data_IF_009785899295
#
_entry.id   IF_009785899295
#
_cell.length_a   1.000
_cell.length_b   1.000
_cell.length_c   1.000
_cell.angle_alpha   90.00
_cell.angle_beta   90.00
_cell.angle_gamma   90.00
#
_symmetry.space_group_name_H-M   'P 1'
#
loop_
_entity.id
_entity.type
_entity.pdbx_description
1 polymer ?
#
# COMPACT_ATOMS: atom_id res chain seq x y z
N UNK A 1 -14.86 -13.61 -2.58
CA UNK A 1 -15.52 -11.70 -1.98
C UNK A 1 -14.68 -10.71 -2.57
N UNK A 2 -14.84 -9.59 -3.00
CA UNK A 2 -13.85 -8.65 -3.48
C UNK A 2 -14.37 -7.35 -2.77
N UNK A 3 -12.96 -6.41 -2.18
CA UNK A 3 -13.30 -4.78 -1.92
C UNK A 3 -11.64 -4.42 -2.39
N UNK A 4 -12.72 -2.98 -2.87
CA UNK A 4 -11.54 -2.01 -3.67
C UNK A 4 -11.71 -1.04 -2.73
N UNK A 5 -10.74 -0.29 -2.08
CA UNK A 5 -10.28 0.74 -1.20
C UNK A 5 -9.21 1.56 -1.74
N UNK A 6 -9.95 2.82 -1.99
CA UNK A 6 -9.51 4.04 -2.37
C UNK A 6 -9.28 4.96 -1.46
N UNK A 7 -7.75 5.24 -1.15
CA UNK A 7 -7.24 6.26 -0.46
C UNK A 7 -6.59 7.63 -1.00
N UNK A 8 -7.12 8.57 -0.34
CA UNK A 8 -6.72 9.95 -1.14
C UNK A 8 -6.57 11.44 -0.86
N UNK A 9 -5.60 12.30 -1.43
CA UNK A 9 -4.42 13.02 -0.83
C UNK A 9 -3.74 13.06 0.18
N UNK A 10 -3.47 11.73 0.64
CA UNK A 10 -2.54 11.02 1.38
C UNK A 10 -1.11 10.72 0.23
N UNK A 11 0.22 10.89 0.96
CA UNK A 11 0.88 10.27 -0.29
C UNK A 11 1.35 8.92 0.64
N UNK A 12 1.53 7.27 -0.04
CA UNK A 12 1.64 6.73 0.79
C UNK A 12 3.38 6.60 1.64
N UNK A 13 3.42 6.22 2.75
CA UNK A 13 4.66 5.96 3.64
C UNK A 13 5.32 4.79 3.60
N UNK A 14 6.51 4.74 3.71
CA UNK A 14 7.04 3.60 3.76
C UNK A 14 7.82 3.43 4.83
N UNK A 15 7.95 2.24 5.69
CA UNK A 15 7.89 1.53 6.97
C UNK A 15 9.42 1.22 6.60
N UNK A 16 10.32 2.39 7.27
CA UNK A 16 11.76 2.25 7.31
C UNK A 16 11.76 1.19 8.46
N UNK A 17 13.43 0.72 8.27
CA UNK A 17 14.18 0.66 10.07
C UNK A 17 13.82 1.22 11.07
N UNK A 18 13.34 0.93 12.14
CA UNK A 18 13.20 1.52 13.31
C UNK A 18 14.36 1.78 14.09
N UNK A 19 14.82 2.89 14.49
CA UNK A 19 15.66 3.66 15.21
C UNK A 19 15.57 3.78 16.35
N UNK A 20 16.36 3.06 17.21
CA UNK A 20 16.86 3.43 18.44
C UNK A 20 16.96 4.38 19.29
N UNK A 21 15.98 4.85 20.02
CA UNK A 21 16.07 6.53 20.72
C UNK A 21 16.41 6.46 22.08
N UNK A 22 16.66 5.01 22.90
CA UNK A 22 16.91 5.13 24.11
C UNK A 22 16.01 4.22 25.21
N UNK A 23 16.20 4.38 26.71
CA UNK A 23 15.40 2.86 27.14
C UNK A 23 14.37 4.11 27.69
N UNK A 24 13.19 3.32 27.79
CA UNK A 24 12.17 3.88 28.64
C UNK A 24 12.25 3.76 30.23
N UNK A 25 11.39 4.33 30.47
CA UNK A 25 11.93 4.27 32.46
C UNK A 25 11.82 2.49 33.08
N UNK A 26 10.95 1.70 32.28
CA UNK A 26 11.42 0.38 32.80
C UNK A 26 12.23 -0.52 32.29
N UNK A 27 13.89 0.31 31.58
CA UNK A 27 14.65 -0.27 30.60
C UNK A 27 14.75 -0.93 29.56
N UNK A 28 13.52 -0.83 29.35
CA UNK A 28 13.27 -1.10 27.76
C UNK A 28 13.58 -0.27 26.28
N UNK A 29 14.26 -1.14 25.52
CA UNK A 29 14.52 -0.62 24.31
C UNK A 29 13.43 0.31 23.76
N UNK A 30 13.80 1.75 23.56
CA UNK A 30 12.46 2.52 23.00
C UNK A 30 12.91 2.34 20.85
N UNK A 31 11.81 2.03 20.41
CA UNK A 31 12.11 2.34 18.95
C UNK A 31 11.04 2.73 18.35
N UNK A 32 11.02 3.97 17.36
CA UNK A 32 10.64 4.67 17.10
C UNK A 32 11.02 4.41 15.09
N UNK A 33 9.79 4.32 14.57
CA UNK A 33 9.71 4.95 12.85
C UNK A 33 10.79 5.66 12.56
N UNK A 34 11.47 5.68 11.29
CA UNK A 34 11.93 6.89 10.69
C UNK A 34 10.93 7.44 9.85
N UNK A 35 9.63 7.33 9.40
CA UNK A 35 9.24 8.15 8.61
C UNK A 35 8.24 8.43 9.70
N UNK A 36 8.06 9.59 9.70
CA UNK A 36 6.88 10.46 10.37
C UNK A 36 5.36 10.64 9.73
N UNK A 37 5.26 10.05 8.53
CA UNK A 37 4.16 10.36 7.86
C UNK A 37 3.48 8.62 8.06
N UNK A 38 4.11 7.87 8.65
CA UNK A 38 4.16 6.30 8.39
C UNK A 38 2.91 5.96 9.35
N UNK A 39 2.55 6.71 10.25
CA UNK A 39 1.42 6.43 11.46
C UNK A 39 0.11 6.88 10.87
N UNK A 40 0.24 7.95 10.73
CA UNK A 40 -0.95 8.95 9.39
C UNK A 40 -1.54 8.32 8.36
N UNK A 41 -0.21 7.58 7.51
CA UNK A 41 -0.66 6.58 6.48
C UNK A 41 -1.70 5.27 6.76
N UNK A 42 -0.75 4.67 7.82
CA UNK A 42 -1.68 3.76 8.36
C UNK A 42 -3.14 3.63 8.98
N UNK A 43 -3.02 4.89 9.65
CA UNK A 43 -4.38 5.05 10.22
C UNK A 43 -5.56 5.60 9.59
N UNK A 44 -4.74 6.21 8.28
CA UNK A 44 -6.18 6.44 7.09
C UNK A 44 -6.43 5.08 6.21
N UNK A 45 -4.89 4.43 6.33
CA UNK A 45 -5.58 2.77 5.56
C UNK A 45 -6.53 2.16 6.39
N UNK A 46 -6.50 2.06 7.37
CA UNK A 46 -7.11 1.53 8.39
C UNK A 46 -8.78 2.04 9.04
N UNK A 47 -8.50 2.95 8.81
CA UNK A 47 -10.32 3.77 8.73
C UNK A 47 -10.51 3.07 7.15
N UNK A 48 -10.39 3.42 5.72
CA UNK A 48 -10.59 3.25 4.40
C UNK A 48 -11.17 1.54 4.54
N UNK A 49 -10.42 1.53 4.78
CA UNK A 49 -9.94 -0.52 5.06
C UNK A 49 -11.98 -0.44 5.61
N UNK A 50 -12.16 -0.23 6.98
CA UNK A 50 -13.14 -0.62 7.61
C UNK A 50 -14.48 -0.11 6.99
N UNK A 51 -14.24 1.15 6.37
CA UNK A 51 -14.98 1.58 5.92
C UNK A 51 -16.17 0.39 4.45
N UNK A 52 -15.12 -0.10 3.93
CA UNK A 52 -15.17 -0.45 2.94
C UNK A 52 -15.52 -1.95 2.58
N UNK A 53 -15.02 -2.65 3.86
CA UNK A 53 -15.14 -4.03 4.09
C UNK A 53 -15.96 -4.38 5.12
N UNK A 54 -17.10 -3.93 4.55
CA UNK A 54 -18.51 -3.89 5.25
C UNK A 54 -19.02 -5.13 6.03
N UNK A 55 -18.36 -6.00 5.07
CA UNK A 55 -18.85 -7.46 6.12
C UNK A 55 -17.94 -8.26 7.24
N UNK A 56 -17.32 -7.48 7.10
CA UNK A 56 -15.88 -7.56 8.77
C UNK A 56 -15.07 -8.11 8.12
N UNK A 57 -14.09 -8.38 9.39
CA UNK A 57 -12.55 -8.91 8.94
C UNK A 57 -12.81 -10.25 8.61
N UNK A 58 -12.08 -9.98 7.35
CA UNK A 58 -11.28 -11.46 6.36
C UNK A 58 -10.38 -12.31 6.68
N UNK A 59 -11.09 -14.00 6.81
CA UNK A 59 -10.25 -14.33 7.63
C UNK A 59 -10.01 -15.91 6.65
N UNK A 60 -10.15 -15.15 5.76
CA UNK A 60 -9.74 -16.60 4.64
C UNK A 60 -8.65 -15.47 4.02
N UNK A 61 -7.70 -16.59 2.90
CA UNK A 61 -6.79 -16.49 2.68
C UNK A 61 -7.02 -15.30 1.38
N UNK A 62 -6.16 -14.47 1.53
CA UNK A 62 -6.22 -12.91 0.36
C UNK A 62 -5.27 -12.62 -0.82
N UNK A 63 -5.86 -12.35 -1.53
CA UNK A 63 -4.78 -11.64 -2.60
C UNK A 63 -4.72 -9.74 -2.34
N UNK A 64 -3.79 -9.53 -2.74
CA UNK A 64 -3.72 -8.27 -2.75
C UNK A 64 -3.32 -7.45 -4.03
N UNK A 65 -3.86 -6.27 -5.14
CA UNK A 65 -3.22 -5.48 -6.24
C UNK A 65 -3.37 -4.20 -5.32
N UNK A 66 -2.15 -3.83 -5.48
CA UNK A 66 -2.03 -1.97 -5.06
C UNK A 66 -1.32 -0.99 -6.05
N UNK A 67 -1.65 0.07 -6.28
CA UNK A 67 -1.30 0.86 -7.11
C UNK A 67 -0.95 2.24 -6.14
N UNK A 68 0.24 2.36 -5.62
CA UNK A 68 0.84 3.59 -5.65
C UNK A 68 0.93 4.85 -6.32
N UNK A 69 0.12 5.88 -5.53
CA UNK A 69 0.14 7.09 -6.33
C UNK A 69 0.75 8.31 -5.80
N UNK A 70 1.97 8.75 -6.47
CA UNK A 70 2.79 9.64 -6.19
C UNK A 70 2.57 10.58 -6.78
N UNK A 71 2.79 12.42 -6.19
CA UNK A 71 2.97 13.30 -7.23
C UNK A 71 4.06 13.39 -8.40
N UNK A 72 4.10 13.93 -9.22
CA UNK A 72 4.68 14.11 -10.36
C UNK A 72 5.54 15.57 -10.23
N UNK A 73 6.84 15.43 -10.21
CA UNK A 73 7.74 16.35 -10.12
C UNK A 73 7.26 17.41 -11.42
N UNK A 74 7.64 18.65 -11.21
CA UNK A 74 7.67 19.56 -12.18
C UNK A 74 8.44 19.78 -13.66
N UNK A 75 9.32 18.85 -13.01
CA UNK A 75 10.98 18.51 -14.31
C UNK A 75 9.52 17.46 -15.03
N UNK A 76 8.87 17.09 -15.45
CA UNK A 76 7.86 16.12 -16.14
C UNK A 76 7.02 17.13 -16.83
N UNK A 77 7.31 18.28 -16.73
CA UNK A 77 6.48 19.11 -17.49
C UNK A 77 7.25 19.83 -17.93
N UNK A 78 6.73 20.56 -19.26
CA UNK A 78 6.99 21.91 -19.68
C UNK A 78 6.99 23.17 -19.75
N UNK A 79 7.75 24.06 -20.47
CA UNK A 79 7.46 25.44 -19.34
C UNK A 79 5.61 25.97 -19.88
N UNK A 80 4.67 25.31 -20.31
CA UNK A 80 3.72 25.36 -20.66
C UNK A 80 2.70 24.41 -19.89
N UNK A 81 3.20 23.86 -18.75
CA UNK A 81 2.41 23.06 -18.04
C UNK A 81 2.21 22.13 -18.68
N UNK A 82 2.37 21.06 -20.02
CA UNK A 82 2.02 20.73 -20.58
C UNK A 82 2.61 18.81 -20.06
N UNK A 83 2.41 18.01 -19.82
CA UNK A 83 2.82 17.11 -19.71
C UNK A 83 3.91 16.55 -20.55
N UNK A 84 5.16 16.06 -20.41
CA UNK A 84 6.21 15.89 -21.36
C UNK A 84 6.00 13.97 -21.71
N UNK A 85 6.53 14.37 -23.29
CA UNK A 85 6.41 13.02 -23.98
C UNK A 85 7.02 11.65 -23.29
N UNK A 86 8.03 12.25 -23.03
CA UNK A 86 9.30 11.28 -22.78
C UNK A 86 8.92 11.18 -20.78
N UNK A 87 8.07 11.33 -20.20
CA UNK A 87 8.12 12.03 -18.77
C UNK A 87 7.39 10.35 -18.14
N UNK A 88 8.20 9.84 -17.39
CA UNK A 88 7.98 8.66 -16.37
C UNK A 88 7.14 8.13 -16.08
N UNK A 89 6.73 7.12 -16.46
CA UNK A 89 4.94 6.76 -15.57
C UNK A 89 5.54 6.01 -14.42
N UNK A 90 6.24 5.19 -13.94
CA UNK A 90 6.67 4.69 -12.79
C UNK A 90 8.00 5.16 -11.76
N UNK A 91 7.29 5.28 -10.85
CA UNK A 91 8.21 5.73 -9.71
C UNK A 91 9.32 5.07 -9.29
N UNK A 92 10.67 5.77 -9.37
CA UNK A 92 12.34 4.64 -9.48
C UNK A 92 13.22 5.84 -7.96
N UNK A 93 11.84 6.68 -8.35
CA UNK A 93 12.59 7.71 -7.29
C UNK A 93 13.22 7.44 -5.62
N UNK A 94 13.78 6.87 -5.16
CA UNK A 94 14.43 6.63 -3.36
C UNK A 94 13.39 7.36 -2.59
N UNK A 95 13.30 8.65 -2.33
CA UNK A 95 12.84 9.38 -1.59
C UNK A 95 11.54 8.87 -1.51
N UNK A 96 10.79 8.18 -2.33
CA UNK A 96 9.34 7.80 -2.41
C UNK A 96 9.51 6.40 -1.90
N UNK A 97 10.35 5.60 -1.26
CA UNK A 97 10.34 4.46 -0.95
C UNK A 97 10.50 3.37 -1.54
N UNK A 98 11.28 2.61 -1.18
CA UNK A 98 11.05 1.04 -2.17
C UNK A 98 9.86 0.35 -1.85
N UNK A 99 9.23 -0.67 -2.96
CA UNK A 99 7.90 -1.11 -3.05
C UNK A 99 7.68 -1.71 -1.62
N UNK A 100 8.65 -2.66 -1.10
CA UNK A 100 8.43 -3.41 -0.24
C UNK A 100 8.01 -3.04 1.22
N UNK A 101 8.69 -1.77 1.51
CA UNK A 101 9.13 -0.95 2.66
C UNK A 101 7.32 0.15 2.77
N UNK A 102 6.87 0.07 1.29
CA UNK A 102 5.43 0.66 1.23
C UNK A 102 4.30 -0.32 1.43
N UNK A 103 4.67 -1.53 0.71
CA UNK A 103 3.37 -2.76 1.03
C UNK A 103 3.68 -3.33 2.78
N UNK A 104 4.73 -3.11 3.23
CA UNK A 104 4.72 -3.42 4.93
C UNK A 104 3.64 -2.18 5.64
N UNK A 105 4.27 -0.96 4.99
CA UNK A 105 2.98 0.17 5.69
C UNK A 105 1.65 -0.13 5.47
N UNK A 106 1.35 -0.75 3.88
CA UNK A 106 -0.09 -0.67 3.88
C UNK A 106 -0.40 -1.94 4.57
N UNK A 107 0.05 -3.17 4.63
CA UNK A 107 -0.57 -4.59 5.00
C UNK A 107 -0.17 -4.44 7.02
N UNK A 108 0.24 -3.50 7.54
CA UNK A 108 0.19 -3.02 8.96
C UNK A 108 -1.14 -2.14 9.07
N UNK A 109 -1.51 -1.50 8.02
CA UNK A 109 -2.40 -0.97 8.21
C UNK A 109 -3.81 -1.38 8.00
N UNK A 110 -4.12 -2.70 7.26
CA UNK A 110 -4.91 -3.54 6.81
C UNK A 110 -5.20 -4.17 7.79
N UNK A 111 -3.88 -4.78 8.64
CA UNK A 111 -3.96 -5.71 9.80
C UNK A 111 -5.28 -5.34 11.00
N UNK A 112 -6.23 -6.22 11.34
CA UNK A 112 -7.09 -5.54 12.07
C UNK A 112 -8.28 -4.73 11.31
N UNK A 113 -7.94 -4.52 10.65
CA UNK A 113 -9.48 -3.65 9.59
C UNK A 113 -9.49 -4.23 8.74
N UNK A 114 -9.30 -5.06 7.41
CA UNK A 114 -9.65 -5.48 6.54
C UNK A 114 -9.96 -6.92 6.61
N UNK A 115 -8.69 -7.54 7.00
CA UNK A 115 -8.24 -9.20 7.75
C UNK A 115 -7.16 -9.43 8.92
N UNK A 116 -7.78 -9.93 9.39
CA UNK A 116 -7.02 -10.68 10.53
C UNK A 116 -5.46 -10.15 10.99
N UNK A 117 -4.81 -11.18 10.03
CA UNK A 117 -3.13 -11.10 10.26
C UNK A 117 -2.50 -10.72 8.57
N UNK A 118 -1.70 -10.21 8.79
CA UNK A 118 -0.63 -10.29 7.61
C UNK A 118 -0.59 -11.75 6.86
N UNK A 119 -0.27 -12.44 7.85
CA UNK A 119 -0.05 -13.92 6.87
C UNK A 119 -0.54 -14.87 6.39
N UNK A 120 -2.10 -13.94 5.83
CA UNK A 120 -3.33 -13.96 5.09
C UNK A 120 -3.02 -14.21 3.68
N UNK A 121 -2.08 -12.84 3.84
CA UNK A 121 -1.64 -12.54 2.39
C UNK A 121 -0.84 -13.41 1.15
N UNK A 122 -1.65 -13.86 0.62
CA UNK A 122 -0.77 -15.09 -0.31
C UNK A 122 -0.30 -14.91 -1.42
N UNK A 123 -0.77 -13.73 -1.77
CA UNK A 123 -0.54 -13.29 -3.92
C UNK A 123 -0.17 -11.43 -3.54
N UNK A 124 0.37 -11.21 -3.89
CA UNK A 124 0.55 -9.78 -3.84
C UNK A 124 0.89 -8.75 -5.16
N UNK A 125 0.17 -8.18 -5.95
CA UNK A 125 0.52 -7.01 -7.04
C UNK A 125 0.68 -5.92 -6.53
N UNK A 126 2.02 -5.39 -6.82
CA UNK A 126 2.38 -3.70 -6.11
C UNK A 126 2.91 -2.76 -7.24
N UNK A 127 2.21 -1.68 -7.32
CA UNK A 127 2.77 -0.99 -8.39
C UNK A 127 3.26 0.92 -7.79
N UNK A 128 4.26 0.98 -8.28
CA UNK A 128 4.45 2.82 -7.99
C UNK A 128 4.14 3.30 -9.18
N UNK A 129 3.15 4.30 -9.52
CA UNK A 129 2.92 5.14 -10.49
C UNK A 129 2.91 7.10 -10.04
N UNK A 130 3.47 7.55 -10.85
CA UNK A 130 2.92 8.96 -10.74
C UNK A 130 1.55 9.53 -11.04
N UNK A 131 0.65 10.35 -10.70
CA UNK A 131 -0.39 10.88 -10.86
C UNK A 131 -0.23 11.20 -12.12
N UNK A 132 -1.16 10.88 -12.88
CA UNK A 132 -1.83 11.73 -13.85
C UNK A 132 -3.15 12.51 -14.08
N UNK A 133 -3.49 13.45 -15.29
CA UNK A 133 -4.55 13.98 -14.84
C UNK A 133 -5.82 13.50 -14.32
N UNK A 134 -6.09 11.84 -13.78
CA UNK A 134 -7.36 11.89 -12.74
C UNK A 134 -6.78 10.80 -12.55
N UNK A 135 -5.64 10.87 -11.71
CA UNK A 135 -5.31 10.08 -10.38
C UNK A 135 -5.01 11.67 -9.50
N UNK A 136 -5.42 11.03 -8.33
CA UNK A 136 -5.20 11.60 -6.55
C UNK A 136 -4.17 10.88 -6.35
N UNK A 137 -2.96 11.56 -5.40
CA UNK A 137 -2.18 11.03 -4.62
C UNK A 137 -2.68 10.09 -3.66
N UNK A 138 -2.35 8.81 -3.33
CA UNK A 138 -2.84 8.01 -2.24
C UNK A 138 -2.52 6.13 -3.24
N UNK A 139 -3.43 5.61 -2.66
CA UNK A 139 -3.35 4.40 -3.47
C UNK A 139 -4.73 3.44 -4.00
N UNK A 140 -4.64 2.73 -4.56
CA UNK A 140 -5.91 1.95 -5.16
C UNK A 140 -5.48 0.55 -4.63
N UNK A 141 -6.64 0.32 -3.59
CA UNK A 141 -6.14 -1.37 -3.34
C UNK A 141 -7.36 -2.36 -3.47
N UNK A 142 -7.25 -3.56 -3.66
CA UNK A 142 -7.89 -4.54 -4.41
C UNK A 142 -7.56 -5.56 -3.28
N UNK A 143 -8.81 -5.81 -2.58
CA UNK A 143 -8.42 -7.46 -1.94
C UNK A 143 -9.58 -8.59 -2.11
N UNK A 144 -9.03 -9.39 -2.73
CA UNK A 144 -9.66 -10.66 -3.06
C UNK A 144 -9.64 -12.09 -2.39
N UNK A 145 -10.85 -12.48 -1.67
CA UNK A 145 -10.40 -13.87 -0.78
C UNK A 145 -10.10 -15.17 -2.14
N UNK A 146 -8.89 -15.46 -1.61
CA UNK A 146 -9.03 -16.88 -2.33
C UNK A 146 -9.53 -18.52 -2.26
N UNK A 147 -10.24 -18.59 -2.66
CA UNK A 147 -10.62 -20.11 -2.53
C UNK A 147 -10.22 -21.42 -3.03
N UNK A 148 -10.05 -22.15 -2.47
CA UNK A 148 -8.78 -23.22 -2.27
C UNK A 148 -8.98 -24.05 -4.21
N UNK A 149 -10.11 -24.03 -4.26
CA UNK A 149 -10.73 -24.53 -5.71
C UNK A 149 -11.19 -23.86 -7.17
N UNK A 150 -10.65 -22.40 -6.83
CA UNK A 150 -10.05 -21.61 -8.06
C UNK A 150 -8.88 -21.99 -8.68
N UNK A 151 -8.00 -22.52 -7.46
CA UNK A 151 -6.66 -23.16 -7.91
C UNK A 151 -6.37 -24.13 -8.80
N UNK A 152 -7.54 -25.30 -8.39
CA UNK A 152 -7.67 -26.64 -9.58
C UNK A 152 -7.29 -26.24 -10.81
N UNK A 153 -8.87 -26.08 -10.48
CA UNK A 153 -8.71 -25.43 -12.28
C UNK A 153 -8.00 -24.61 -13.19
N UNK A 154 -7.19 -23.69 -12.79
CA UNK A 154 -5.95 -22.97 -13.37
C UNK A 154 -4.46 -24.25 -13.53
N UNK A 155 -4.90 -25.12 -12.58
CA UNK A 155 -3.38 -26.08 -12.68
C UNK A 155 -3.72 -27.47 -14.10
N UNK A 156 -5.23 -27.08 -14.07
CA UNK A 156 -5.42 -28.02 -15.74
C UNK A 156 -5.58 -27.97 -16.58
N UNK A 157 -5.31 -26.52 -16.84
CA UNK A 157 -5.25 -26.07 -18.16
C UNK A 157 -3.86 -25.96 -18.83
N UNK A 158 -2.75 -26.69 -17.74
CA UNK A 158 -1.40 -26.34 -18.34
C UNK A 158 -0.21 -28.20 -18.57
N UNK A 159 -1.78 -28.62 -18.74
CA UNK A 159 -1.35 -30.11 -19.46
C UNK A 159 -1.25 -30.59 -20.63
#
# INVERSE_FOLDING_TARGET
MEYIITIKDIEAAPQGSKKFVGKNKKGQPMMIDTCNRLKSWRDQVGVMAKLCCVDGIIEEPVAIEVTFYFKRPKLHYDSKNILKQDAPTYVTNRLKGDIDKLLRGLLDGLTGSAFADDSQVVKVFAVKKYCDINSKIGATIKIKTINEEENLICGLSRM
#
